data_IF_262864579125
#
_entry.id   IF_262864579125
#
_cell.length_a   1.000
_cell.length_b   1.000
_cell.length_c   1.000
_cell.angle_alpha   90.00
_cell.angle_beta   90.00
_cell.angle_gamma   90.00
#
_symmetry.space_group_name_H-M   'P 1'
#
loop_
_entity.id
_entity.type
_entity.pdbx_description
1 polymer ?
#
# COMPACT_ATOMS: atom_id res chain seq x y z
N UNK A 1 5.95 29.26 2.80
CA UNK A 1 4.85 27.96 2.82
C UNK A 1 5.30 26.96 3.78
N UNK A 2 4.76 26.69 4.44
CA UNK A 2 5.37 25.33 5.65
C UNK A 2 4.90 24.15 5.04
N UNK A 3 6.05 23.24 5.06
CA UNK A 3 5.85 21.74 4.48
C UNK A 3 4.87 21.16 5.29
N UNK A 4 4.14 20.77 4.68
CA UNK A 4 2.57 19.42 5.38
C UNK A 4 3.39 18.74 6.14
N UNK A 5 3.00 18.12 7.27
CA UNK A 5 3.45 16.98 7.82
C UNK A 5 2.29 16.19 7.88
N UNK A 6 2.13 15.09 7.32
CA UNK A 6 0.80 14.10 7.26
C UNK A 6 1.14 13.21 6.00
N UNK A 7 0.08 12.37 5.40
CA UNK A 7 -0.29 11.51 4.76
C UNK A 7 -1.02 12.02 3.75
N UNK A 8 -1.01 12.16 2.38
CA UNK A 8 -1.54 12.33 1.10
C UNK A 8 -2.17 11.29 0.55
N UNK A 9 -3.39 10.98 0.57
CA UNK A 9 -3.82 10.05 -0.02
C UNK A 9 -3.63 9.71 -1.62
N UNK A 10 -3.31 9.52 -2.47
CA UNK A 10 -2.85 9.94 -3.96
C UNK A 10 -3.90 8.77 -4.56
N UNK A 11 -4.49 9.47 -5.88
CA UNK A 11 -5.24 8.46 -6.82
C UNK A 11 -4.01 8.44 -7.76
N UNK A 12 -3.47 7.43 -7.87
CA UNK A 12 -1.94 6.86 -8.66
C UNK A 12 -2.75 7.40 -10.36
N UNK A 13 -2.82 7.96 -11.27
CA UNK A 13 -2.84 8.15 -12.59
C UNK A 13 -2.18 6.54 -13.59
N UNK A 14 -2.73 6.29 -14.07
CA UNK A 14 -1.76 5.41 -15.24
C UNK A 14 -0.25 5.98 -15.85
N UNK A 15 0.41 4.88 -16.14
CA UNK A 15 1.42 5.25 -16.94
C UNK A 15 2.88 6.09 -16.04
N UNK A 16 2.49 6.27 -14.63
CA UNK A 16 3.48 6.97 -13.39
C UNK A 16 3.98 6.08 -12.77
N UNK A 17 5.02 5.54 -12.74
CA UNK A 17 5.15 5.11 -11.33
C UNK A 17 5.06 5.87 -10.02
N UNK A 18 5.63 4.84 -9.17
CA UNK A 18 4.87 5.60 -7.85
C UNK A 18 6.10 6.82 -7.61
N UNK A 19 7.26 6.38 -7.79
CA UNK A 19 8.57 7.08 -7.75
C UNK A 19 8.07 8.37 -8.86
N UNK A 20 7.79 8.42 -9.65
CA UNK A 20 7.41 10.04 -10.33
C UNK A 20 6.29 10.25 -9.90
N UNK A 21 5.07 9.75 -9.04
CA UNK A 21 4.55 10.88 -8.07
C UNK A 21 4.87 11.27 -7.09
N UNK A 22 5.71 10.65 -6.61
CA UNK A 22 6.44 11.44 -5.16
C UNK A 22 7.43 12.21 -6.25
N UNK A 23 8.44 12.22 -7.11
CA UNK A 23 9.08 12.72 -7.82
C UNK A 23 8.30 14.51 -7.81
N UNK A 24 7.34 14.20 -8.63
CA UNK A 24 6.15 15.99 -8.85
C UNK A 24 6.24 16.41 -7.56
N UNK A 25 5.51 15.27 -6.90
CA UNK A 25 5.05 16.19 -5.21
C UNK A 25 5.94 17.16 -4.58
N UNK A 26 7.19 16.55 -4.83
CA UNK A 26 8.52 17.02 -3.86
C UNK A 26 8.74 18.23 -4.37
N UNK A 27 8.62 18.71 -6.15
CA UNK A 27 8.54 19.79 -6.24
C UNK A 27 7.69 20.85 -6.30
N UNK A 28 6.34 20.05 -5.70
CA UNK A 28 5.46 21.18 -5.60
C UNK A 28 5.25 21.43 -4.18
N UNK A 29 5.65 20.61 -3.30
CA UNK A 29 5.21 20.67 -2.07
C UNK A 29 6.65 21.30 -1.46
N UNK A 30 7.33 21.88 -2.19
CA UNK A 30 8.91 22.09 -1.76
C UNK A 30 9.82 21.80 -0.98
N UNK A 31 9.51 19.71 -0.60
CA UNK A 31 9.91 18.82 0.25
C UNK A 31 10.68 17.49 -0.17
N UNK A 32 11.90 17.18 -0.14
CA UNK A 32 12.59 16.05 -0.27
C UNK A 32 12.23 15.10 0.42
N UNK A 33 11.34 15.22 1.57
CA UNK A 33 11.11 14.08 3.04
C UNK A 33 9.62 13.29 2.31
N UNK A 34 9.68 12.57 1.39
CA UNK A 34 8.59 12.01 0.99
C UNK A 34 8.80 10.27 0.85
N UNK A 35 7.80 9.87 1.23
CA UNK A 35 7.81 8.38 1.22
C UNK A 35 6.36 7.50 0.44
N UNK A 36 6.38 6.61 0.08
CA UNK A 36 4.67 5.79 0.31
C UNK A 36 5.02 4.26 0.78
N UNK A 37 3.57 3.96 1.24
CA UNK A 37 3.82 2.79 1.47
C UNK A 37 2.63 1.65 0.49
N UNK A 38 3.82 0.98 -0.26
CA UNK A 38 3.66 -0.13 -0.97
C UNK A 38 3.00 0.81 -2.48
N UNK A 39 4.55 0.26 -3.48
CA UNK A 39 4.64 0.24 -4.54
C UNK A 39 3.16 -0.47 -5.70
N UNK A 40 2.65 0.80 -6.46
CA UNK A 40 2.37 0.71 -7.36
C UNK A 40 2.99 0.47 -8.95
N UNK A 41 2.43 -0.49 -9.90
CA UNK A 41 3.33 -0.83 -11.55
C UNK A 41 2.65 0.47 -11.76
N UNK A 42 3.57 0.61 -13.34
CA UNK A 42 3.28 1.87 -14.12
C UNK A 42 1.63 1.59 -14.57
N UNK A 43 1.13 0.50 -14.79
CA UNK A 43 0.12 0.54 -15.11
C UNK A 43 -1.01 0.57 -14.17
N UNK A 44 -0.92 0.17 -13.00
CA UNK A 44 -1.82 0.06 -11.89
C UNK A 44 -2.19 1.96 -11.55
N UNK A 45 -3.72 2.27 -11.33
CA UNK A 45 -4.13 3.08 -10.78
C UNK A 45 -4.34 3.25 -9.07
N UNK A 46 -4.85 4.18 -8.46
CA UNK A 46 -5.60 3.96 -7.28
C UNK A 46 -4.75 4.55 -6.26
N UNK A 47 -5.26 4.14 -5.22
CA UNK A 47 -4.89 4.53 -3.67
C UNK A 47 -3.31 4.17 -3.87
N UNK A 48 -2.69 5.90 -3.73
CA UNK A 48 -0.86 5.48 -3.25
C UNK A 48 -0.87 6.53 -1.94
N UNK A 49 -0.83 5.95 -0.59
CA UNK A 49 -0.49 6.67 0.72
C UNK A 49 0.75 7.10 0.42
N UNK A 50 0.65 8.53 0.43
CA UNK A 50 2.28 9.47 0.42
C UNK A 50 2.68 10.22 1.99
N UNK A 51 3.33 9.63 2.16
CA UNK A 51 3.72 10.20 3.42
C UNK A 51 4.90 11.65 3.26
N UNK A 52 4.81 12.49 4.15
CA UNK A 52 5.35 13.77 4.03
C UNK A 52 5.86 13.99 5.20
N UNK A 53 7.32 14.68 5.29
CA UNK A 53 7.65 14.69 5.69
C UNK A 53 7.85 13.76 7.51
N UNK A 54 7.76 14.24 8.63
CA UNK A 54 7.85 13.36 10.12
C UNK A 54 7.14 12.20 10.08
N UNK A 55 5.51 11.98 8.67
CA UNK A 55 4.86 11.10 8.45
C UNK A 55 5.53 9.79 7.96
N UNK A 56 6.75 9.82 7.44
CA UNK A 56 7.53 9.09 6.75
C UNK A 56 8.19 7.97 7.38
N UNK A 57 8.20 8.42 8.79
CA UNK A 57 8.64 7.52 9.52
C UNK A 57 7.37 6.27 9.95
N UNK A 58 6.05 6.42 9.99
CA UNK A 58 5.41 5.86 9.91
C UNK A 58 4.68 5.01 9.02
N UNK A 59 5.50 5.06 7.85
CA UNK A 59 4.87 4.12 6.68
C UNK A 59 5.45 2.53 6.98
N UNK A 60 6.72 2.31 7.55
CA UNK A 60 6.81 1.10 7.72
C UNK A 60 5.99 0.55 9.16
N UNK A 61 5.30 1.47 9.62
CA UNK A 61 4.95 1.13 11.65
C UNK A 61 3.12 0.85 11.34
N UNK A 62 2.44 1.05 10.08
CA UNK A 62 1.44 0.84 9.90
C UNK A 62 0.98 -0.57 10.44
N UNK A 63 -0.31 -0.55 10.68
CA UNK A 63 -1.33 -1.85 11.53
C UNK A 63 -1.58 -2.48 10.58
N UNK A 64 -2.41 -1.88 9.85
CA UNK A 64 -3.13 -2.75 8.38
C UNK A 64 -2.10 -2.08 6.94
N UNK A 65 -1.79 -3.15 6.76
CA UNK A 65 -0.87 -3.34 5.24
C UNK A 65 -1.54 -4.11 4.09
N UNK A 66 -3.09 -4.69 4.56
CA UNK A 66 -3.98 -5.26 3.52
C UNK A 66 -4.32 -4.52 2.51
N UNK A 67 -4.85 -4.57 1.38
CA UNK A 67 -4.87 -4.10 0.14
C UNK A 67 -5.81 -4.69 -0.58
N UNK A 68 -7.01 -4.01 -1.07
CA UNK A 68 -7.88 -4.60 -2.17
C UNK A 68 -7.78 -4.12 -3.62
N UNK A 69 -7.90 -4.49 -4.41
CA UNK A 69 -7.77 -4.33 -5.81
C UNK A 69 -9.12 -4.48 -7.01
N UNK A 70 -9.49 -3.92 -7.63
CA UNK A 70 -10.03 -4.82 -9.06
C UNK A 70 -9.04 -4.54 -9.85
N UNK A 71 -8.79 -6.03 -10.57
CA UNK A 71 -8.16 -6.88 -11.64
C UNK A 71 -8.97 -7.01 -12.70
N UNK A 72 -8.55 -6.67 -13.97
CA UNK A 72 -9.22 -6.67 -15.13
C UNK A 72 -7.92 -7.63 -15.99
N UNK A 73 -8.51 -9.31 -15.60
CA UNK A 73 -7.72 -10.28 -16.18
C UNK A 73 -8.13 -10.66 -18.12
N UNK A 74 -6.87 -10.43 -19.29
CA UNK A 74 -7.00 -11.02 -20.51
C UNK A 74 -6.74 -12.07 -20.18
N UNK A 75 -7.54 -13.40 -20.73
CA UNK A 75 -7.43 -14.72 -20.83
C UNK A 75 -6.96 -14.44 -22.55
N UNK A 76 -6.00 -15.47 -22.78
CA UNK A 76 -5.78 -16.20 -24.50
C UNK A 76 -4.14 -15.35 -24.57
N UNK A 77 -3.87 -14.78 -23.97
CA UNK A 77 -2.26 -13.75 -23.72
C UNK A 77 -1.58 -13.99 -22.21
N UNK A 78 -0.08 -14.29 -22.72
CA UNK A 78 0.81 -14.36 -21.74
C UNK A 78 1.82 -13.30 -21.83
N UNK A 79 2.48 -12.95 -20.92
CA UNK A 79 3.17 -11.76 -21.30
C UNK A 79 4.79 -11.90 -20.06
N UNK A 80 5.65 -11.28 -20.30
CA UNK A 80 6.98 -11.55 -19.35
C UNK A 80 6.86 -10.66 -18.29
N UNK A 81 6.13 -9.53 -18.19
CA UNK A 81 5.83 -8.80 -17.11
C UNK A 81 4.31 -8.69 -15.92
N UNK A 82 3.60 -9.64 -16.86
CA UNK A 82 2.37 -10.48 -15.86
C UNK A 82 1.00 -9.26 -16.29
N UNK A 83 1.54 -8.39 -17.28
CA UNK A 83 0.67 -7.25 -17.44
C UNK A 83 0.74 -7.36 -19.22
N UNK A 84 0.26 -6.22 -19.51
CA UNK A 84 -0.06 -5.91 -21.25
C UNK A 84 0.51 -4.88 -21.40
N UNK A 85 1.52 -4.83 -21.01
CA UNK A 85 2.73 -3.64 -21.17
C UNK A 85 3.93 -4.51 -21.55
N UNK A 86 3.81 -5.48 -21.24
CA UNK A 86 5.21 -6.70 -21.77
C UNK A 86 5.37 -7.24 -22.76
N UNK A 87 6.12 -8.07 -23.33
CA UNK A 87 6.12 -8.71 -24.65
C UNK A 87 5.08 -9.93 -24.09
N UNK A 88 4.85 -10.36 -25.51
CA UNK A 88 3.79 -11.65 -25.34
C UNK A 88 4.93 -12.62 -25.48
N UNK A 89 4.46 -13.69 -24.74
CA UNK A 89 5.26 -15.07 -24.88
C UNK A 89 4.79 -16.08 -25.09
N UNK A 90 3.14 -16.00 -24.67
CA UNK A 90 1.76 -16.97 -25.16
C UNK A 90 1.03 -16.50 -25.31
N UNK A 91 -0.05 -16.93 -26.89
CA UNK A 91 -1.28 -16.55 -27.36
C UNK A 91 -1.69 -18.15 -27.42
N UNK A 92 -3.25 -18.18 -26.72
CA UNK A 92 -4.17 -19.48 -27.31
C UNK A 92 -5.48 -18.49 -27.05
N UNK A 93 -6.37 -19.48 -28.19
CA UNK A 93 -7.79 -19.57 -28.06
C UNK A 93 -8.08 -19.73 -26.98
N UNK A 94 -8.90 -18.94 -26.55
CA UNK A 94 -10.27 -18.68 -25.16
C UNK A 94 -11.57 -19.80 -25.33
N UNK A 95 -11.57 -20.72 -24.95
CA UNK A 95 -12.57 -21.50 -24.73
C UNK A 95 -13.46 -21.56 -23.61
N UNK A 96 -12.91 -20.62 -22.51
CA UNK A 96 -13.63 -20.79 -21.27
C UNK A 96 -14.33 -19.25 -21.21
N UNK A 97 -15.71 -19.02 -20.45
CA UNK A 97 -16.14 -17.92 -19.82
C UNK A 97 -16.33 -17.57 -18.50
N UNK A 98 -17.24 -16.62 -18.38
CA UNK A 98 -17.59 -16.34 -16.91
C UNK A 98 -17.65 -17.34 -16.07
N UNK A 99 -18.54 -18.64 -16.74
CA UNK A 99 -19.06 -19.92 -15.25
C UNK A 99 -17.80 -20.45 -14.97
N UNK A 100 -17.01 -20.80 -15.82
CA UNK A 100 -15.39 -21.71 -15.73
C UNK A 100 -14.51 -20.61 -14.49
N UNK A 101 -14.76 -19.33 -14.73
CA UNK A 101 -14.37 -18.45 -14.01
C UNK A 101 -14.64 -18.17 -12.30
N UNK A 102 -15.91 -18.01 -12.26
CA UNK A 102 -16.89 -18.01 -11.45
C UNK A 102 -16.23 -19.81 -10.46
N UNK A 103 -16.47 -20.35 -11.10
CA UNK A 103 -16.29 -21.31 -10.34
C UNK A 103 -14.74 -21.74 -10.05
N UNK A 104 -13.72 -21.34 -10.31
CA UNK A 104 -12.26 -21.47 -10.47
C UNK A 104 -12.16 -20.33 -9.37
N UNK A 105 -12.65 -19.04 -9.04
CA UNK A 105 -11.86 -18.46 -8.03
C UNK A 105 -11.90 -18.80 -6.57
N UNK A 106 -13.03 -19.57 -6.55
CA UNK A 106 -13.01 -19.47 -4.37
C UNK A 106 -11.64 -20.72 -4.55
N UNK A 107 -10.76 -21.34 -5.08
CA UNK A 107 -9.59 -22.11 -4.81
C UNK A 107 -8.59 -21.35 -4.61
N UNK A 108 -8.42 -19.77 -4.78
CA UNK A 108 -7.30 -18.97 -4.37
C UNK A 108 -7.68 -18.19 -3.25
N UNK A 109 -8.99 -18.85 -2.10
CA UNK A 109 -8.74 -18.02 -0.68
C UNK A 109 -8.27 -18.62 0.31
N UNK A 110 -7.48 -18.12 0.92
CA UNK A 110 -6.71 -18.53 2.52
C UNK A 110 -5.31 -18.12 1.66
N UNK A 111 -4.28 -19.07 2.78
CA UNK A 111 -2.89 -18.83 2.82
C UNK A 111 -2.75 -19.56 1.91
N UNK A 112 -1.75 -19.20 0.93
CA UNK A 112 -0.88 -19.87 0.03
C UNK A 112 0.82 -18.88 0.05
N UNK A 113 1.41 -19.98 -0.96
CA UNK A 113 2.76 -19.61 -1.24
C UNK A 113 2.83 -18.81 -2.53
N UNK A 114 3.65 -18.23 -2.95
CA UNK A 114 3.57 -16.94 -4.22
C UNK A 114 4.94 -16.99 -4.36
N UNK A 115 5.36 -17.22 -5.75
CA UNK A 115 6.42 -16.55 -6.09
C UNK A 115 6.19 -15.54 -6.40
N UNK A 116 7.40 -14.52 -6.10
CA UNK A 116 7.66 -12.65 -6.95
C UNK A 116 8.11 -12.77 -8.16
N UNK A 117 7.22 -12.04 -9.10
CA UNK A 117 8.21 -11.92 -10.26
C UNK A 117 9.12 -11.40 -10.51
N UNK A 118 9.75 -11.12 -11.31
CA UNK A 118 11.30 -10.85 -11.85
C UNK A 118 10.61 -9.44 -12.13
N UNK A 119 9.95 -8.96 -12.56
CA UNK A 119 9.61 -7.54 -12.46
C UNK A 119 8.76 -6.86 -11.19
N UNK A 120 9.46 -7.24 -10.00
CA UNK A 120 9.09 -6.60 -8.62
C UNK A 120 10.30 -5.83 -7.88
N UNK A 121 9.90 -4.92 -7.21
CA UNK A 121 10.92 -4.44 -5.95
C UNK A 121 11.45 -4.88 -5.47
N UNK A 122 11.42 -6.81 -4.76
CA UNK A 122 11.66 -7.29 -4.03
C UNK A 122 13.54 -7.02 -4.08
N UNK A 123 13.94 -7.30 -3.21
CA UNK A 123 15.66 -7.37 -3.18
C UNK A 123 16.04 -8.78 -2.50
N UNK A 124 17.04 -9.08 -3.57
CA UNK A 124 17.73 -9.96 -3.53
C UNK A 124 19.17 -9.23 -3.41
N UNK A 125 20.44 -10.03 -2.62
CA UNK A 125 21.53 -9.47 -2.51
C UNK A 125 21.47 -7.99 -2.54
N UNK A 126 20.66 -7.29 -1.92
CA UNK A 126 20.78 -5.82 -1.98
C UNK A 126 19.99 -4.94 -3.15
N UNK A 127 20.00 -6.16 -3.86
CA UNK A 127 19.53 -5.26 -5.47
C UNK A 127 17.80 -5.89 -5.53
N UNK A 128 17.23 -5.02 -6.39
CA UNK A 128 15.82 -4.94 -6.31
C UNK A 128 15.49 -5.88 -8.10
N UNK A 129 14.97 -6.61 -7.82
CA UNK A 129 14.79 -8.00 -8.94
C UNK A 129 14.34 -7.26 -10.21
N UNK A 130 13.38 -5.96 -10.22
CA UNK A 130 13.14 -5.61 -11.49
C UNK A 130 14.86 -5.27 -12.46
N UNK A 131 16.05 -4.63 -11.44
CA UNK A 131 16.83 -4.37 -12.39
C UNK A 131 17.98 -5.08 -13.15
N UNK A 132 17.45 -6.81 -12.18
CA UNK A 132 18.18 -8.29 -13.55
C UNK A 132 16.99 -8.45 -14.63
N UNK A 133 15.64 -8.33 -14.40
CA UNK A 133 14.89 -8.47 -15.42
C UNK A 133 14.95 -7.34 -16.83
N UNK A 134 15.64 -6.23 -16.29
CA UNK A 134 15.48 -5.53 -17.39
C UNK A 134 16.68 -5.62 -18.59
N UNK A 135 17.81 -6.35 -17.46
CA UNK A 135 19.15 -6.76 -18.30
C UNK A 135 18.46 -8.20 -18.59
N UNK A 136 17.81 -8.83 -18.79
CA UNK A 136 17.66 -10.33 -19.24
C UNK A 136 17.99 -11.37 -18.53
N UNK A 137 18.43 -10.98 -17.39
CA UNK A 137 18.83 -11.98 -16.13
C UNK A 137 17.84 -12.44 -15.40
N UNK A 138 17.65 -13.47 -14.84
CA UNK A 138 16.68 -14.25 -14.12
C UNK A 138 17.36 -14.44 -12.68
N UNK A 139 16.60 -14.42 -11.57
CA UNK A 139 17.14 -14.67 -10.28
C UNK A 139 16.45 -15.66 -9.80
N UNK A 140 17.03 -16.80 -9.37
CA UNK A 140 16.61 -17.59 -8.20
C UNK A 140 15.72 -17.11 -7.03
N UNK A 141 14.22 -17.36 -7.13
CA UNK A 141 13.12 -16.46 -5.90
C UNK A 141 12.74 -17.65 -4.90
N UNK A 142 12.72 -17.09 -4.02
CA UNK A 142 12.15 -18.24 -2.72
C UNK A 142 10.50 -17.74 -2.98
N UNK A 143 9.50 -18.77 -2.84
CA UNK A 143 8.00 -18.37 -2.10
C UNK A 143 7.74 -18.17 -1.16
N UNK A 144 6.79 -16.50 -1.43
CA UNK A 144 6.11 -16.00 0.15
C UNK A 144 5.00 -16.26 0.42
N UNK A 145 4.74 -16.42 1.53
CA UNK A 145 3.40 -16.61 2.55
C UNK A 145 2.67 -15.45 1.62
N UNK A 146 1.37 -15.26 1.43
CA UNK A 146 0.08 -14.63 1.50
C UNK A 146 -0.71 -15.06 1.62
N UNK A 147 -2.45 -14.25 1.80
CA UNK A 147 -3.16 -14.39 1.84
C UNK A 147 -3.74 -13.68 1.12
N UNK A 148 -4.74 -14.02 0.22
CA UNK A 148 -6.07 -13.80 -0.42
C UNK A 148 -7.35 -14.37 0.67
N UNK A 149 -7.70 -13.14 1.35
CA UNK A 149 -8.53 -13.00 1.68
C UNK A 149 -10.34 -13.21 1.13
N UNK A 150 -10.54 -12.12 0.17
CA UNK A 150 -11.42 -12.72 -0.74
C UNK A 150 -11.29 -12.39 -2.17
N UNK A 151 -11.75 -13.60 -3.20
CA UNK A 151 -11.80 -12.52 -4.20
C UNK A 151 -13.57 -13.04 -4.91
N UNK A 152 -13.69 -11.66 -6.19
CA UNK A 152 -14.93 -11.83 -6.69
C UNK A 152 -15.27 -11.49 -7.70
N UNK A 153 -15.71 -11.97 -8.53
CA UNK A 153 -16.10 -11.39 -9.89
C UNK A 153 -16.84 -9.99 -9.99
N UNK A 154 -16.75 -9.36 -10.45
CA UNK A 154 -17.34 -8.19 -10.79
C UNK A 154 -18.18 -8.03 -12.37
N UNK A 155 -17.86 -8.39 -13.15
CA UNK A 155 -17.86 -8.38 -14.70
C UNK A 155 -17.17 -8.30 -15.78
N UNK A 156 -17.19 -8.33 -17.27
CA UNK A 156 -16.67 -8.39 -18.59
C UNK A 156 -16.47 -6.80 -19.05
N UNK A 157 -15.89 -6.50 -19.30
CA UNK A 157 -15.61 -4.59 -19.62
C UNK A 157 -15.88 -5.13 -21.26
N UNK A 158 -14.76 -6.12 -21.79
CA UNK A 158 -14.76 -6.73 -23.30
C UNK A 158 -14.40 -7.89 -23.30
N UNK A 159 -14.63 -8.43 -24.19
CA UNK A 159 -14.39 -9.77 -24.54
C UNK A 159 -13.04 -10.61 -23.98
N UNK A 160 -13.46 -11.95 -23.79
CA UNK A 160 -12.07 -12.62 -23.34
C UNK A 160 -10.95 -11.49 -21.65
N UNK A 161 -12.27 -10.94 -21.66
CA UNK A 161 -11.43 -9.90 -20.19
C UNK A 161 -12.68 -9.62 -19.47
N UNK A 162 -11.92 -10.06 -17.79
CA UNK A 162 -12.70 -10.65 -16.35
C UNK A 162 -12.01 -9.41 -15.67
N UNK A 163 -13.39 -8.69 -14.75
CA UNK A 163 -12.74 -8.10 -13.48
C UNK A 163 -13.35 -8.80 -12.51
N UNK A 164 -12.56 -8.92 -11.48
CA UNK A 164 -12.39 -9.78 -9.96
C UNK A 164 -11.88 -8.39 -9.18
N UNK A 165 -12.49 -8.61 -7.92
CA UNK A 165 -12.23 -7.53 -6.80
C UNK A 165 -11.50 -8.79 -5.99
N UNK A 166 -10.39 -8.07 -5.45
CA UNK A 166 -9.05 -8.95 -4.69
C UNK A 166 -8.85 -8.76 -3.39
N UNK A 167 -9.51 -8.82 -2.41
CA UNK A 167 -8.85 -8.25 -1.12
C UNK A 167 -7.62 -9.52 -0.40
N UNK A 168 -6.71 -8.64 0.01
CA UNK A 168 -4.94 -9.32 0.01
C UNK A 168 -4.17 -8.96 1.27
N UNK A 169 -3.17 -9.97 1.37
CA UNK A 169 -2.20 -9.53 2.59
C UNK A 169 -1.15 -8.65 1.97
N UNK A 170 -0.14 -8.19 2.66
CA UNK A 170 1.07 -7.33 1.55
C UNK A 170 1.71 -7.92 0.86
N UNK A 171 2.13 -8.07 -0.24
CA UNK A 171 3.69 -8.74 -0.67
C UNK A 171 2.41 -9.80 -1.45
N UNK A 172 1.27 -9.62 -1.77
CA UNK A 172 0.65 -10.40 -2.84
C UNK A 172 0.93 -9.68 -4.14
N UNK A 173 1.47 -9.85 -5.28
CA UNK A 173 1.45 -9.96 -6.64
C UNK A 173 0.00 -10.36 -7.34
N UNK A 174 -1.07 -9.24 -7.90
CA UNK A 174 -2.28 -9.60 -8.60
C UNK A 174 -1.67 -10.20 -10.14
N UNK A 175 -0.90 -9.59 -10.97
CA UNK A 175 -0.11 -10.02 -11.80
C UNK A 175 0.41 -11.64 -11.96
N UNK A 176 0.93 -12.25 -10.85
CA UNK A 176 1.05 -14.02 -10.68
C UNK A 176 -0.37 -14.00 -10.37
N UNK A 177 -1.13 -13.84 -9.75
CA UNK A 177 -2.65 -14.37 -9.73
C UNK A 177 -3.20 -14.48 -10.85
N UNK A 178 -3.38 -13.50 -11.79
CA UNK A 178 -3.65 -13.78 -12.55
C UNK A 178 -3.10 -14.69 -13.57
N UNK A 179 -1.95 -14.66 -13.96
CA UNK A 179 -1.17 -16.27 -14.59
C UNK A 179 -1.92 -17.75 -13.78
N UNK A 180 -1.74 -17.58 -12.23
CA UNK A 180 -2.45 -18.78 -11.55
C UNK A 180 -4.07 -19.21 -11.97
N UNK A 181 -4.38 -18.07 -12.07
CA UNK A 181 -6.22 -17.96 -12.53
C UNK A 181 -6.71 -18.82 -13.88
N UNK A 182 -5.26 -18.18 -14.98
CA UNK A 182 -4.97 -18.84 -16.39
C UNK A 182 -4.90 -19.87 -16.38
N UNK A 183 -3.89 -20.57 -15.53
CA UNK A 183 -3.15 -21.48 -15.49
C UNK A 183 -4.52 -23.03 -15.12
N UNK A 184 -5.02 -22.44 -14.01
CA UNK A 184 -6.41 -23.38 -13.36
C UNK A 184 -8.09 -23.54 -14.71
N UNK A 185 -7.57 -22.34 -15.57
CA UNK A 185 -8.96 -22.45 -16.47
C UNK A 185 -8.12 -23.31 -17.77
N UNK A 186 -6.73 -23.56 -18.11
CA UNK A 186 -6.16 -23.98 -18.52
C UNK A 186 -5.89 -22.77 -19.99
N UNK A 187 -5.79 -21.68 -20.05
CA UNK A 187 -5.46 -20.95 -20.52
C UNK A 187 -4.56 -19.55 -20.20
N UNK A 188 -3.40 -19.06 -20.99
CA UNK A 188 -2.77 -18.23 -20.70
C UNK A 188 -3.32 -16.85 -20.51
N UNK A 189 -3.30 -16.27 -19.20
CA UNK A 189 -3.65 -14.70 -18.54
C UNK A 189 -2.80 -13.77 -18.40
N UNK A 190 -3.24 -12.92 -18.23
CA UNK A 190 -2.25 -11.38 -17.78
C UNK A 190 -3.28 -10.42 -17.47
N UNK A 191 -2.82 -9.20 -16.97
CA UNK A 191 -3.56 -8.22 -16.62
C UNK A 191 -3.64 -7.22 -17.53
N UNK A 192 -5.06 -6.87 -17.71
CA UNK A 192 -4.89 -5.76 -18.65
C UNK A 192 -5.56 -4.32 -17.52
N UNK A 193 -5.85 -4.15 -16.73
CA UNK A 193 -6.11 -3.15 -15.76
C UNK A 193 -6.01 -3.46 -14.34
N UNK A 194 -5.21 -2.55 -13.54
CA UNK A 194 -5.28 -2.81 -12.27
C UNK A 194 -5.64 -1.50 -11.54
N UNK A 195 -6.31 -1.68 -10.64
CA UNK A 195 -7.07 -0.30 -9.21
C UNK A 195 -6.70 -0.99 -8.30
N UNK A 196 -5.69 -0.21 -7.66
CA UNK A 196 -6.17 -0.42 -5.90
C UNK A 196 -7.30 0.28 -5.65
N UNK A 197 -7.74 0.02 -4.80
CA UNK A 197 -9.29 0.52 -4.46
C UNK A 197 -9.01 1.13 -2.90
N UNK A 198 -7.87 -0.01 -1.83
CA UNK A 198 -7.90 -0.01 -0.76
C UNK A 198 -6.29 -0.16 -0.52
N UNK A 199 -5.45 0.79 0.24
CA UNK A 199 -4.37 0.20 0.77
C UNK A 199 -4.48 0.81 2.44
N UNK A 200 -4.39 -0.23 3.50
CA UNK A 200 -4.33 -0.24 4.83
C UNK A 200 -5.54 0.40 5.19
N UNK A 201 -5.59 1.52 5.74
CA UNK A 201 -6.89 2.44 6.49
C UNK A 201 -7.44 3.35 5.12
N UNK A 202 -6.32 3.39 3.94
CA UNK A 202 -6.83 4.20 3.29
C UNK A 202 -7.67 3.87 2.17
N UNK A 203 -8.90 4.48 1.53
CA UNK A 203 -9.66 4.30 0.71
C UNK A 203 -9.56 5.27 -1.08
N UNK A 204 -10.08 5.07 -2.15
CA UNK A 204 -10.24 5.78 -3.06
C UNK A 204 -10.69 7.14 -3.09
N UNK A 205 -12.05 7.22 -1.72
CA UNK A 205 -12.70 8.07 -1.27
C UNK A 205 -11.90 9.33 -0.63
N UNK A 206 -10.95 9.01 -0.07
CA UNK A 206 -10.46 9.85 0.42
C UNK A 206 -8.83 10.23 -0.51
N UNK A 207 -8.84 9.54 -1.48
CA UNK A 207 -7.81 10.30 -2.82
C UNK A 207 -7.77 11.27 -3.51
N UNK A 208 -6.94 11.80 -3.89
CA UNK A 208 -7.06 13.19 -4.53
C UNK A 208 -6.29 12.49 -6.11
N UNK A 209 -6.69 13.01 -7.40
CA UNK A 209 -5.69 13.05 -8.27
C UNK A 209 -4.81 13.93 -8.17
N UNK A 210 -3.55 13.58 -9.15
CA UNK A 210 -2.24 14.05 -9.20
C UNK A 210 -2.48 15.89 -9.43
N UNK A 211 -3.14 15.85 -10.52
CA UNK A 211 -3.45 17.49 -11.03
C UNK A 211 -4.23 18.34 -10.04
N UNK A 212 -5.34 17.64 -9.47
CA UNK A 212 -5.97 18.19 -8.10
C UNK A 212 -4.98 18.45 -7.16
N UNK A 213 -3.92 17.68 -6.56
CA UNK A 213 -2.72 18.38 -5.49
C UNK A 213 -2.14 19.38 -6.18
N UNK A 214 -1.90 18.92 -7.47
CA UNK A 214 -0.69 19.98 -7.80
C UNK A 214 -1.49 21.48 -7.99
N UNK A 215 -2.52 21.96 -7.95
CA UNK A 215 -3.58 22.77 -8.57
C UNK A 215 -3.44 23.36 -6.70
N UNK A 216 -4.17 22.43 -5.86
CA UNK A 216 -3.87 22.75 -4.36
C UNK A 216 -2.36 23.07 -3.89
N UNK A 217 -1.37 22.69 -4.10
CA UNK A 217 -0.50 23.12 -3.69
C UNK A 217 -0.33 24.51 -4.45
N UNK A 218 -0.18 24.36 -5.69
CA UNK A 218 0.43 25.64 -6.16
C UNK A 218 -0.52 27.10 -5.95
N UNK A 219 -1.68 26.95 -5.22
CA UNK A 219 -2.69 27.76 -4.20
C UNK A 219 -2.73 28.17 -2.85
N UNK A 220 -1.56 27.67 -2.36
CA UNK A 220 -1.63 26.78 -0.87
C UNK A 220 -2.66 26.52 -0.27
N UNK A 221 -4.03 26.31 -0.72
CA UNK A 221 -5.34 25.32 -0.46
C UNK A 221 -5.24 24.23 0.54
N UNK A 222 -3.17 23.47 0.07
CA UNK A 222 -3.14 22.09 0.49
C UNK A 222 -2.82 22.05 1.73
N UNK A 223 -2.77 23.21 2.75
CA UNK A 223 -2.58 23.09 4.02
C UNK A 223 -3.89 23.65 4.41
N UNK A 224 -4.69 23.77 4.36
CA UNK A 224 -6.04 24.17 4.66
C UNK A 224 -7.57 23.01 4.15
N UNK A 225 -6.96 22.49 3.07
CA UNK A 225 -8.44 21.69 2.55
C UNK A 225 -8.76 20.55 3.40
N UNK A 226 -7.38 20.28 4.30
CA UNK A 226 -7.88 18.61 5.38
C UNK A 226 -7.45 17.48 4.43
N UNK A 227 -6.77 17.70 2.89
CA UNK A 227 -6.39 16.37 1.83
C UNK A 227 -5.35 16.05 3.05
N UNK A 228 -4.11 16.49 3.15
CA UNK A 228 -3.60 16.11 4.48
C UNK A 228 -3.48 15.66 5.57
N UNK A 229 -3.80 13.94 5.44
CA UNK A 229 -4.32 13.24 6.99
C UNK A 229 -3.19 13.76 7.85
N UNK A 230 -3.85 13.78 9.45
CA UNK A 230 -2.92 13.57 10.10
C UNK A 230 -2.06 12.25 10.47
N UNK A 231 -0.74 12.13 10.93
CA UNK A 231 -0.04 11.38 11.45
C UNK A 231 -0.71 9.71 11.71
N UNK A 232 -1.40 10.52 12.95
CA UNK A 232 -2.11 9.06 13.40
C UNK A 232 -3.08 8.31 12.95
N UNK A 233 -3.42 8.89 11.88
CA UNK A 233 -4.51 8.49 10.90
C UNK A 233 -3.99 6.87 10.53
N UNK A 234 -2.83 6.35 9.87
CA UNK A 234 -2.62 4.99 10.01
C UNK A 234 -2.58 4.45 11.49
N UNK A 235 -3.24 4.80 12.51
CA UNK A 235 -2.94 3.99 13.87
C UNK A 235 -4.00 3.99 14.76
N UNK A 236 -5.17 4.60 13.44
CA UNK A 236 -6.39 4.01 14.68
C UNK A 236 -6.96 3.01 15.35
N UNK A 237 -6.46 1.89 14.58
CA UNK A 237 -6.99 0.82 15.22
C UNK A 237 -6.40 0.63 16.43
N UNK A 238 -4.85 1.48 17.25
CA UNK A 238 -5.04 1.59 18.65
C UNK A 238 -5.48 2.24 19.58
N UNK A 239 -5.73 1.81 20.86
CA UNK A 239 -6.25 2.60 21.67
C UNK A 239 -5.94 3.69 21.93
N UNK A 240 -6.41 4.87 22.66
CA UNK A 240 -6.06 6.73 22.51
C UNK A 240 -5.34 6.29 24.34
N UNK A 241 -4.18 6.71 24.59
CA UNK A 241 -3.85 6.89 25.98
C UNK A 241 -3.44 8.78 25.99
N UNK A 242 -4.23 9.45 26.97
CA UNK A 242 -3.60 10.58 27.59
C UNK A 242 -2.88 10.86 28.25
N UNK A 243 -1.64 11.25 28.03
CA UNK A 243 -0.95 11.57 29.13
C UNK A 243 -0.83 13.13 29.98
N UNK A 244 -0.43 12.87 31.05
CA UNK A 244 -0.34 14.36 31.77
C UNK A 244 1.12 15.05 31.46
N UNK A 245 1.05 16.39 31.89
CA UNK A 245 2.39 16.65 31.56
C UNK A 245 3.90 16.24 31.98
N UNK A 246 3.62 15.52 33.09
CA UNK A 246 4.79 14.96 33.76
C UNK A 246 5.63 13.17 32.94
N UNK A 247 3.97 12.78 32.70
CA UNK A 247 4.55 11.81 31.92
C UNK A 247 4.99 12.31 30.46
N UNK A 248 5.05 12.88 30.20
CA UNK A 248 4.91 13.48 28.61
C UNK A 248 6.27 13.72 28.35
N UNK A 249 7.09 14.50 29.29
CA UNK A 249 8.27 14.53 29.48
C UNK A 249 9.46 13.39 29.66
N UNK A 250 8.88 12.34 30.44
CA UNK A 250 9.42 11.13 30.53
C UNK A 250 9.36 10.73 29.00
N UNK A 251 7.85 10.34 28.04
CA UNK A 251 7.67 10.06 26.99
C UNK A 251 9.06 10.64 25.99
N UNK A 252 8.91 11.65 25.90
CA UNK A 252 9.76 12.88 25.17
C UNK A 252 11.39 12.50 25.20
N UNK A 253 11.73 12.31 26.64
CA UNK A 253 12.67 11.69 27.19
C UNK A 253 13.27 10.27 27.36
N UNK A 254 12.16 9.67 26.19
CA UNK A 254 12.28 8.27 26.35
C UNK A 254 12.74 7.33 27.32
N UNK A 255 12.34 8.06 28.78
CA UNK A 255 12.32 7.34 29.88
C UNK A 255 11.39 6.76 30.20
N UNK A 256 11.05 5.28 30.87
CA UNK A 256 9.71 4.33 31.35
C UNK A 256 8.93 5.17 32.50
N UNK A 257 7.79 4.83 32.34
CA UNK A 257 7.04 5.66 33.50
C UNK A 257 6.61 4.03 34.37
N UNK A 258 6.68 3.68 35.44
CA UNK A 258 6.48 2.80 35.99
C UNK A 258 4.99 2.68 37.15
N UNK A 259 4.58 2.10 37.37
CA UNK A 259 2.96 2.07 38.00
C UNK A 259 2.31 2.66 37.52
N UNK A 260 2.17 2.51 35.40
CA UNK A 260 0.88 2.95 35.10
C UNK A 260 0.08 1.97 34.85
N UNK A 261 -1.21 2.79 35.57
CA UNK A 261 -2.54 2.06 35.31
C UNK A 261 -3.28 1.37 34.05
N UNK A 262 -2.77 2.05 33.02
CA UNK A 262 -3.35 1.29 31.89
C UNK A 262 -3.07 -0.25 31.54
N UNK A 263 -4.08 -0.75 30.73
CA UNK A 263 -3.84 -2.12 30.42
C UNK A 263 -2.78 -2.36 30.00
N UNK A 264 -2.10 -4.19 29.73
CA UNK A 264 -0.80 -3.97 28.36
C UNK A 264 -1.42 -4.37 27.63
N UNK A 265 -0.13 -3.57 26.19
CA UNK A 265 -0.97 -3.27 25.07
C UNK A 265 -0.18 -2.14 24.23
N UNK A 266 -0.05 -2.00 22.97
CA UNK A 266 0.03 -0.29 22.62
C UNK A 266 -1.35 0.54 22.41
N UNK A 267 -0.41 1.57 22.22
CA UNK A 267 -1.44 3.00 22.53
C UNK A 267 -1.18 4.26 21.20
N UNK A 268 -1.76 4.51 21.00
CA UNK A 268 -1.80 5.67 20.39
C UNK A 268 -2.04 7.02 21.70
N UNK A 269 -0.47 7.74 21.65
CA UNK A 269 -0.29 8.43 23.09
C UNK A 269 -0.37 9.90 22.61
N UNK A 270 -1.15 10.76 23.17
CA UNK A 270 -1.90 12.13 23.17
C UNK A 270 -1.39 12.55 24.55
N UNK A 271 -1.01 14.45 24.56
CA UNK A 271 -0.92 15.24 26.01
C UNK A 271 -2.48 15.02 26.59
N UNK A 272 -2.32 16.29 27.15
CA UNK A 272 -3.59 17.23 27.60
C UNK A 272 -4.20 17.96 26.66
N UNK A 273 -3.68 18.19 26.19
CA UNK A 273 -4.51 19.52 24.84
C UNK A 273 -4.91 18.52 24.20
N UNK A 274 -4.72 17.40 23.44
CA UNK A 274 -4.90 16.16 22.79
C UNK A 274 -4.34 16.60 21.96
N UNK A 275 -2.53 17.02 21.76
CA UNK A 275 -1.86 16.63 20.61
C UNK A 275 -1.13 15.70 20.37
N UNK A 276 -1.10 14.67 19.49
CA UNK A 276 -0.35 13.54 18.99
C UNK A 276 1.00 13.22 19.55
N UNK A 277 1.05 12.57 20.41
CA UNK A 277 3.09 12.65 20.52
C UNK A 277 3.86 11.39 19.93
N UNK A 278 2.57 10.07 19.47
CA UNK A 278 3.19 9.26 19.24
C UNK A 278 2.58 7.80 19.77
N UNK A 279 3.29 6.33 19.59
CA UNK A 279 2.93 5.22 20.41
C UNK A 279 4.08 4.83 21.54
N UNK A 280 3.18 4.21 22.31
CA UNK A 280 3.73 3.85 23.05
C UNK A 280 3.57 2.51 23.44
N UNK A 281 4.19 1.69 24.49
CA UNK A 281 3.51 0.44 24.61
C UNK A 281 3.39 0.43 25.95
N UNK A 282 2.55 -0.41 27.28
CA UNK A 282 2.39 -0.69 28.46
C UNK A 282 2.53 -2.34 28.92
N UNK A 283 3.46 -2.76 29.65
CA UNK A 283 3.92 -3.98 29.63
C UNK A 283 4.48 -3.98 31.32
N UNK A 284 3.39 -4.82 31.98
CA UNK A 284 3.55 -5.01 33.47
C UNK A 284 3.31 -3.89 34.21
N UNK A 285 2.74 -2.78 34.13
CA UNK A 285 2.22 -1.36 34.62
C UNK A 285 3.90 -0.06 33.71
N UNK A 286 4.28 -0.89 33.02
CA UNK A 286 5.49 0.01 32.69
C UNK A 286 5.37 0.38 31.18
N UNK A 287 5.13 2.14 31.30
CA UNK A 287 4.52 2.59 29.95
C UNK A 287 5.98 3.14 29.33
N UNK A 288 6.33 2.93 27.97
CA UNK A 288 7.43 3.06 27.26
C UNK A 288 7.07 3.27 26.18
N UNK A 289 8.22 4.56 25.54
CA UNK A 289 7.56 4.91 24.23
C UNK A 289 8.68 3.96 23.15
N UNK A 290 7.29 3.96 21.97
CA UNK A 290 7.51 3.19 20.66
C UNK A 290 8.38 4.33 19.68
N UNK A 291 7.66 5.00 19.62
CA UNK A 291 7.94 6.07 18.64
C UNK A 291 7.38 7.45 18.44
N UNK A 292 8.17 8.48 18.94
CA UNK A 292 7.64 9.91 18.80
C UNK A 292 7.36 10.49 17.40
N UNK A 293 6.47 10.97 17.06
CA UNK A 293 6.11 11.66 15.49
C UNK A 293 6.30 13.78 16.13
N UNK A 294 5.85 13.92 17.26
CA UNK A 294 6.17 15.40 17.70
C UNK A 294 7.37 15.77 18.25
N UNK A 295 7.41 17.05 18.12
CA UNK A 295 8.89 17.99 18.28
C UNK A 295 9.49 17.57 19.87
N UNK A 296 10.71 17.08 20.23
CA UNK A 296 11.32 16.87 21.34
C UNK A 296 11.25 18.44 21.97
N UNK A 297 11.15 19.38 22.82
CA UNK A 297 10.90 20.74 22.65
C UNK A 297 12.16 20.74 23.39
#
# INVERSE_FOLDING_TARGET
MQTPNGILPVDKPAGWTSFDVLAKLRGALGTRKLGHSGTLDPMATGVLAVFIGKATSAADRQLDHDKTYEATLRLGLRTDTGDVTGTTLETAPVTVGEAELRAVLPQFRGDRMQLPPMYSAVKINGQPLYKAARKGQTVERTPRPITIYDIEYLGSPAPDEYTVRVACSKGTYIRVLAEEIGDALGVPATLSALRRTQAGVFSLAQCHTLPEILAAAESGELETNGWVLPIESVFTPLPALHVNSGVKAHLLNGCPTSHYTAADGRYRTYDETGAFLGLASVEGGVLKVEKLFCERG
#
